data_IF_051190355629
#
_entry.id   IF_051190355629
#
_cell.length_a   1.000
_cell.length_b   1.000
_cell.length_c   1.000
_cell.angle_alpha   90.00
_cell.angle_beta   90.00
_cell.angle_gamma   90.00
#
_symmetry.space_group_name_H-M   'P 1'
#
loop_
_entity.id
_entity.type
_entity.pdbx_description
1 polymer ?
#
# COMPACT_ATOMS: atom_id res chain seq x y z
N UNK A 1 -23.39 19.45 -9.12
CA UNK A 1 -23.83 18.19 -7.69
C UNK A 1 -22.24 17.90 -7.79
N UNK A 2 -21.54 18.39 -6.68
CA UNK A 2 -20.52 17.65 -6.20
C UNK A 2 -20.68 16.69 -5.81
N UNK A 3 -20.61 15.13 -6.14
CA UNK A 3 -20.24 14.16 -6.07
C UNK A 3 -18.50 14.00 -4.61
N UNK A 4 -18.82 14.36 -3.37
CA UNK A 4 -17.96 14.37 -2.94
C UNK A 4 -17.87 12.57 -2.71
N UNK A 5 -16.56 12.56 -3.05
CA UNK A 5 -15.93 11.17 -3.17
C UNK A 5 -15.65 10.53 -1.69
N UNK A 6 -16.87 9.60 -0.98
CA UNK A 6 -16.97 9.58 0.00
C UNK A 6 -15.38 8.56 0.36
N UNK A 7 -14.34 9.43 1.04
CA UNK A 7 -12.85 8.57 1.12
C UNK A 7 -13.29 7.35 1.56
N UNK A 8 -12.75 6.31 0.62
CA UNK A 8 -12.87 4.97 1.32
C UNK A 8 -11.83 4.62 2.46
N UNK A 9 -12.24 4.65 3.42
CA UNK A 9 -11.15 4.30 4.55
C UNK A 9 -11.17 2.88 4.52
N UNK A 10 -9.89 2.64 4.61
CA UNK A 10 -9.15 1.30 5.11
C UNK A 10 -9.09 1.19 6.39
N UNK A 11 -9.73 -0.13 7.30
CA UNK A 11 -9.51 -0.07 8.11
C UNK A 11 -8.48 -1.47 8.37
N UNK A 12 -7.29 -0.87 8.98
CA UNK A 12 -5.55 -1.44 8.74
C UNK A 12 -5.42 -1.68 10.54
N UNK A 13 -5.80 -2.61 11.47
CA UNK A 13 -5.72 -3.41 12.52
C UNK A 13 -4.04 -3.04 12.99
N UNK A 14 -3.88 -2.69 13.97
CA UNK A 14 -2.06 -2.73 14.34
C UNK A 14 -1.48 -3.74 14.90
N UNK A 15 -2.12 -4.87 14.87
CA UNK A 15 -2.15 -6.06 15.03
C UNK A 15 -1.65 -7.15 13.73
N UNK A 16 -2.18 -6.57 13.01
CA UNK A 16 -2.25 -6.99 11.25
C UNK A 16 -1.15 -6.44 10.72
N UNK A 17 -0.12 -5.54 10.69
CA UNK A 17 1.01 -4.67 10.81
C UNK A 17 2.49 -5.34 11.30
N UNK A 18 2.95 -5.82 10.22
CA UNK A 18 4.26 -6.29 10.32
C UNK A 18 5.28 -4.68 10.51
N UNK A 19 5.99 -4.57 11.54
CA UNK A 19 6.61 -3.18 11.41
C UNK A 19 7.41 -3.96 10.26
N UNK A 20 8.60 -3.37 9.53
CA UNK A 20 9.64 -3.52 8.41
C UNK A 20 10.31 -2.26 8.19
N UNK A 21 10.46 -1.31 8.74
CA UNK A 21 11.51 -0.06 8.74
C UNK A 21 10.77 1.16 8.82
N UNK A 22 11.52 2.34 8.48
CA UNK A 22 11.24 3.56 8.35
C UNK A 22 12.02 4.29 7.03
N UNK A 23 11.36 4.81 6.42
CA UNK A 23 12.24 5.30 5.26
C UNK A 23 12.93 6.99 6.39
N UNK A 24 14.13 6.88 5.94
CA UNK A 24 14.69 8.09 6.70
C UNK A 24 14.61 9.03 6.15
N UNK A 25 14.48 9.20 4.65
CA UNK A 25 14.42 10.77 4.22
C UNK A 25 13.15 11.44 4.63
N UNK A 26 12.14 10.60 5.05
CA UNK A 26 10.29 11.52 4.90
C UNK A 26 9.91 11.13 6.48
N UNK A 27 10.69 9.98 7.22
CA UNK A 27 9.84 9.58 8.36
C UNK A 27 9.15 8.91 8.68
N UNK A 28 8.35 8.36 7.45
CA UNK A 28 7.46 7.34 6.92
C UNK A 28 7.61 5.91 7.63
N UNK A 29 6.76 4.94 8.38
CA UNK A 29 6.78 3.82 8.95
C UNK A 29 6.44 2.91 7.60
N UNK A 30 7.66 1.86 7.21
CA UNK A 30 6.96 0.75 6.32
C UNK A 30 6.88 -0.41 6.95
N UNK A 31 5.38 -1.08 6.87
CA UNK A 31 5.11 -1.99 7.22
C UNK A 31 4.72 -3.35 5.96
N UNK A 32 4.88 -4.53 6.24
CA UNK A 32 4.44 -5.36 5.41
C UNK A 32 2.56 -5.89 6.32
N UNK A 33 1.53 -5.84 5.07
CA UNK A 33 0.09 -6.86 5.83
C UNK A 33 -0.33 -7.99 4.83
N UNK A 34 -0.60 -8.47 5.40
CA UNK A 34 -1.46 -9.84 4.83
C UNK A 34 -2.70 -9.35 4.32
N UNK A 35 -3.32 -9.43 3.19
CA UNK A 35 -4.16 -8.88 2.58
C UNK A 35 -5.27 -10.18 2.55
N UNK A 36 -5.28 -11.10 2.74
CA UNK A 36 -6.03 -12.11 3.62
C UNK A 36 -6.27 -11.92 4.81
N UNK A 37 -5.72 -11.58 5.32
CA UNK A 37 -6.21 -11.14 7.19
C UNK A 37 -7.20 -9.84 6.61
N UNK A 38 -6.45 -8.30 5.99
CA UNK A 38 -7.47 -7.19 5.59
C UNK A 38 -8.56 -7.55 5.48
N UNK A 39 -8.69 -8.68 4.21
CA UNK A 39 -9.83 -8.70 4.27
C UNK A 39 -11.28 -9.30 4.62
N UNK A 40 -10.78 -10.02 5.80
CA UNK A 40 -11.64 -10.29 6.73
C UNK A 40 -12.52 -9.42 7.87
N UNK A 41 -11.74 -8.07 7.61
CA UNK A 41 -11.72 -7.30 8.72
C UNK A 41 -12.54 -5.65 8.16
N UNK A 42 -12.16 -5.82 6.24
CA UNK A 42 -13.00 -5.05 5.68
C UNK A 42 -14.07 -5.52 4.90
N UNK A 43 -15.17 -4.52 4.55
CA UNK A 43 -16.01 -5.15 3.94
C UNK A 43 -15.10 -5.44 2.53
N UNK A 44 -15.94 -6.43 1.77
CA UNK A 44 -15.57 -7.20 0.70
C UNK A 44 -15.03 -6.01 -0.78
N UNK A 45 -15.58 -4.81 -0.35
CA UNK A 45 -16.04 -3.87 -1.45
C UNK A 45 -14.88 -3.47 -1.71
N UNK A 46 -14.20 -2.72 -0.31
CA UNK A 46 -13.36 -1.87 0.04
C UNK A 46 -12.03 -2.15 -0.78
N UNK A 47 -11.15 -3.66 -0.46
CA UNK A 47 -9.90 -4.21 -0.89
C UNK A 47 -10.27 -4.49 -2.71
N UNK A 48 -11.24 -4.64 -3.56
CA UNK A 48 -11.81 -4.76 -4.24
C UNK A 48 -11.23 -3.48 -5.39
N UNK A 49 -11.99 -2.81 -4.84
CA UNK A 49 -11.57 -1.17 -5.44
C UNK A 49 -10.21 -0.96 -5.21
N UNK A 50 -9.20 -1.20 -4.04
CA UNK A 50 -8.12 -0.41 -3.97
C UNK A 50 -7.30 -1.53 -4.85
N UNK A 51 -7.75 -3.08 -5.26
CA UNK A 51 -7.01 -3.44 -6.32
C UNK A 51 -7.46 -3.06 -7.97
N UNK A 52 -8.58 -2.74 -8.09
CA UNK A 52 -9.37 -1.77 -9.01
C UNK A 52 -7.95 -0.67 -9.77
N UNK A 53 -8.08 0.33 -8.81
CA UNK A 53 -7.59 1.52 -8.74
C UNK A 53 -5.59 1.24 -8.88
N UNK A 54 -4.90 0.07 -8.06
CA UNK A 54 -3.71 -0.42 -8.70
C UNK A 54 -3.69 -0.93 -9.46
N UNK A 55 -4.22 -1.58 -10.42
CA UNK A 55 -4.80 -2.29 -11.58
C UNK A 55 -4.85 -0.98 -12.76
N UNK A 56 -5.60 -0.19 -12.31
CA UNK A 56 -6.04 1.44 -13.55
C UNK A 56 -4.31 1.68 -13.50
N UNK A 57 -3.59 2.09 -12.32
CA UNK A 57 -2.07 2.71 -12.48
C UNK A 57 -1.07 1.46 -12.84
N UNK A 58 -1.27 0.40 -12.95
CA UNK A 58 -0.52 -0.43 -13.67
C UNK A 58 -1.09 -0.28 -15.35
N UNK A 59 -2.21 0.05 -15.95
CA UNK A 59 -2.28 0.07 -17.31
C UNK A 59 -2.09 1.65 -17.55
N UNK A 60 -1.69 2.54 -16.25
CA UNK A 60 -1.77 3.50 -16.97
C UNK A 60 0.48 3.96 -16.72
N UNK A 61 0.77 2.83 -16.27
CA UNK A 61 2.44 2.76 -16.35
C UNK A 61 2.81 3.60 -15.17
N UNK A 62 1.72 3.70 -14.32
CA UNK A 62 2.20 4.10 -12.69
C UNK A 62 2.56 2.98 -11.65
N UNK A 63 3.31 2.46 -12.48
CA UNK A 63 3.95 1.29 -11.61
C UNK A 63 5.27 1.53 -11.28
N UNK A 64 6.11 0.58 -10.54
CA UNK A 64 7.53 0.38 -10.33
C UNK A 64 7.69 -0.83 -10.09
N UNK A 65 8.49 -1.62 -10.62
CA UNK A 65 8.53 -3.57 -10.55
C UNK A 65 10.17 -3.21 -9.64
N UNK A 66 9.88 -4.66 -8.83
CA UNK A 66 11.17 -4.58 -8.02
C UNK A 66 11.23 -6.37 -8.29
N UNK A 67 12.29 -7.05 -8.39
CA UNK A 67 12.56 -8.65 -8.39
C UNK A 67 12.62 -8.89 -7.11
N UNK A 68 12.86 -8.47 -5.88
CA UNK A 68 12.75 -8.90 -4.93
C UNK A 68 11.92 -8.12 -3.32
N UNK A 69 11.55 -8.74 -2.58
CA UNK A 69 11.08 -7.56 -1.41
C UNK A 69 11.88 -7.21 -0.87
N UNK A 70 13.46 -7.34 -0.94
CA UNK A 70 14.34 -6.50 -0.19
C UNK A 70 14.54 -5.22 -0.97
N UNK A 71 15.03 -5.75 -2.41
CA UNK A 71 14.80 -4.06 -3.11
C UNK A 71 13.62 -3.56 -3.07
N UNK A 72 12.42 -3.83 -3.13
CA UNK A 72 11.26 -2.60 -3.00
C UNK A 72 11.38 -2.23 -1.37
N UNK A 73 11.66 -3.03 -0.13
CA UNK A 73 12.49 -1.97 0.75
C UNK A 73 13.22 -1.25 0.80
N UNK A 74 14.39 -1.52 0.26
CA UNK A 74 15.77 -0.31 0.16
C UNK A 74 15.01 0.57 -0.84
N UNK A 75 14.33 0.36 -1.61
CA UNK A 75 13.73 1.76 -2.51
C UNK A 75 12.86 2.04 -1.86
N UNK A 76 12.01 1.73 -0.50
CA UNK A 76 10.91 2.52 -0.25
C UNK A 76 11.64 3.15 1.21
N UNK A 77 12.81 2.95 1.71
CA UNK A 77 13.38 3.49 2.75
C UNK A 77 14.11 4.56 1.68
N UNK A 78 14.13 4.78 0.80
CA UNK A 78 15.34 5.71 -0.14
C UNK A 78 16.51 5.51 -0.07
N UNK A 79 17.00 3.96 0.01
CA UNK A 79 18.47 3.76 -0.01
C UNK A 79 18.94 3.57 -1.44
N UNK A 80 17.82 3.57 -2.16
CA UNK A 80 18.33 3.97 -4.03
C UNK A 80 18.00 5.39 -3.86
N UNK A 81 18.39 6.14 -4.49
CA UNK A 81 17.94 7.74 -4.75
C UNK A 81 19.34 8.70 -4.60
N UNK A 82 19.87 8.83 -5.63
CA UNK A 82 20.88 10.35 -6.40
C UNK A 82 19.58 11.86 -5.60
#
# INVERSE_FOLDING_TARGET
MSTATKEKTINIPINGLTWVGTNEKNGRAICEVDIGALRQINEAEIIDILLHDARADYQAGNYKTAHSADELISELRGEYGN
#
